data_IF_955242551264
#
_entry.id   IF_955242551264
#
_cell.length_a   1.000
_cell.length_b   1.000
_cell.length_c   1.000
_cell.angle_alpha   90.00
_cell.angle_beta   90.00
_cell.angle_gamma   90.00
#
_symmetry.space_group_name_H-M   'P 1'
#
loop_
_entity.id
_entity.type
_entity.pdbx_description
1 polymer ?
#
# COMPACT_ATOMS: atom_id res chain seq x y z
N UNK A 1 12.81 25.98 -4.28
CA UNK A 1 12.33 24.89 -5.58
C UNK A 1 13.89 24.34 -5.32
N UNK A 2 14.10 23.31 -4.66
CA UNK A 2 15.85 22.13 -4.91
C UNK A 2 15.07 21.45 -6.53
N UNK A 3 16.16 21.79 -7.18
CA UNK A 3 16.78 21.27 -8.65
C UNK A 3 16.44 20.16 -8.18
N UNK A 4 15.77 18.99 -8.49
CA UNK A 4 15.67 17.39 -8.50
C UNK A 4 17.05 16.94 -9.29
N UNK A 5 17.88 16.64 -8.63
CA UNK A 5 19.38 16.06 -9.21
C UNK A 5 18.88 14.98 -10.20
N UNK A 6 19.18 15.16 -11.56
CA UNK A 6 18.92 13.85 -12.43
C UNK A 6 19.92 13.15 -12.62
N UNK A 7 20.85 13.26 -11.48
CA UNK A 7 21.74 12.02 -11.20
C UNK A 7 21.59 10.77 -10.71
N UNK A 8 20.10 10.47 -9.98
CA UNK A 8 19.80 9.66 -8.84
C UNK A 8 18.76 9.17 -9.92
N UNK A 9 19.35 7.77 -10.83
CA UNK A 9 17.93 6.83 -11.63
C UNK A 9 16.80 7.00 -10.69
N UNK A 10 15.91 6.16 -11.48
CA UNK A 10 14.08 5.87 -11.04
C UNK A 10 14.11 4.81 -9.93
N UNK A 11 15.67 4.03 -9.57
CA UNK A 11 15.23 2.96 -8.77
C UNK A 11 15.66 3.84 -7.32
N UNK A 12 16.48 4.83 -7.51
CA UNK A 12 16.94 5.54 -5.74
C UNK A 12 15.61 6.33 -5.84
N UNK A 13 14.80 6.84 -6.37
CA UNK A 13 13.76 7.44 -5.99
C UNK A 13 12.28 6.80 -5.80
N UNK A 14 11.91 5.65 -6.14
CA UNK A 14 11.55 4.39 -5.85
C UNK A 14 11.26 4.24 -4.38
N UNK A 15 12.75 4.00 -3.79
CA UNK A 15 13.15 3.67 -2.63
C UNK A 15 13.46 4.53 -1.78
N UNK A 16 13.23 5.52 -2.09
CA UNK A 16 13.53 6.59 -0.90
C UNK A 16 12.40 7.47 -0.68
N UNK A 17 11.27 7.70 -1.81
CA UNK A 17 10.28 8.68 -1.80
C UNK A 17 8.89 7.93 -2.65
N UNK A 18 8.79 6.97 -2.97
CA UNK A 18 7.74 6.13 -3.10
C UNK A 18 7.59 4.85 -3.36
N UNK A 19 6.44 4.21 -2.05
CA UNK A 19 6.58 2.95 -2.13
C UNK A 19 5.06 2.79 -2.60
N UNK A 20 4.68 1.59 -2.94
CA UNK A 20 3.88 1.09 -4.17
C UNK A 20 2.98 -0.18 -3.84
N UNK A 21 1.88 0.26 -3.78
CA UNK A 21 0.71 -1.05 -3.79
C UNK A 21 0.04 -1.36 -4.90
N UNK A 22 0.18 -2.29 -5.29
CA UNK A 22 -0.83 -2.91 -6.43
C UNK A 22 -1.88 -3.41 -6.46
N UNK A 23 -2.98 -3.69 -7.38
CA UNK A 23 -3.97 -4.34 -7.64
C UNK A 23 -3.89 -5.48 -7.44
N UNK A 24 -2.43 -6.23 -8.32
CA UNK A 24 -2.22 -7.77 -8.03
C UNK A 24 -1.37 -8.32 -6.73
N UNK A 25 -0.98 -7.76 -6.30
CA UNK A 25 -0.37 -7.22 -4.88
C UNK A 25 1.09 -7.69 -4.84
N UNK A 26 1.55 -7.82 -6.04
CA UNK A 26 2.64 -7.63 -6.44
C UNK A 26 4.26 -8.55 -5.57
N UNK A 27 3.68 -9.33 -5.26
CA UNK A 27 4.11 -10.36 -3.90
C UNK A 27 5.00 -11.38 -4.71
N UNK A 28 5.85 -12.23 -4.28
CA UNK A 28 7.16 -13.29 -4.34
C UNK A 28 6.67 -14.21 -4.05
N UNK A 29 5.82 -15.28 -5.07
CA UNK A 29 5.00 -16.22 -5.04
C UNK A 29 5.64 -17.53 -3.70
N UNK A 30 6.27 -17.64 -4.11
CA UNK A 30 7.18 -18.85 -3.00
C UNK A 30 8.25 -18.12 -1.75
N UNK A 31 7.46 -16.99 -1.33
CA UNK A 31 8.34 -16.57 -0.09
C UNK A 31 6.80 -16.44 1.02
N UNK A 32 6.88 -16.31 2.32
CA UNK A 32 6.41 -15.81 3.43
C UNK A 32 5.75 -14.66 3.22
N UNK A 33 4.80 -14.38 4.18
CA UNK A 33 4.76 -12.66 4.25
C UNK A 33 5.80 -11.85 5.08
N UNK A 34 6.56 -12.65 6.03
CA UNK A 34 7.63 -11.91 6.77
C UNK A 34 8.48 -11.97 5.36
N UNK A 35 9.14 -12.54 5.06
CA UNK A 35 9.85 -12.78 3.71
C UNK A 35 10.03 -11.53 2.66
N UNK A 36 8.50 -11.82 2.56
CA UNK A 36 8.09 -10.31 1.33
C UNK A 36 8.48 -9.41 1.96
N UNK A 37 7.94 -8.97 3.39
CA UNK A 37 8.70 -7.46 4.24
C UNK A 37 9.75 -7.11 3.87
N UNK A 38 10.43 -8.75 3.85
CA UNK A 38 11.77 -8.07 4.65
C UNK A 38 12.67 -7.74 3.69
N UNK A 39 12.05 -8.28 2.37
CA UNK A 39 13.00 -7.91 1.02
C UNK A 39 13.14 -6.31 0.75
N UNK A 40 12.10 -5.53 1.57
CA UNK A 40 12.34 -3.98 1.70
C UNK A 40 12.78 -3.49 2.90
N UNK A 41 12.82 -4.35 3.75
CA UNK A 41 13.37 -3.68 5.41
C UNK A 41 14.03 -5.48 5.98
N UNK A 42 15.11 -5.40 5.67
CA UNK A 42 16.09 -6.49 6.61
C UNK A 42 15.12 -6.88 7.59
N UNK A 43 15.35 -5.59 8.95
CA UNK A 43 14.89 -5.99 10.31
C UNK A 43 13.46 -5.35 10.50
N UNK A 44 12.75 -6.13 9.50
CA UNK A 44 11.07 -5.56 9.71
C UNK A 44 10.60 -6.78 10.75
N UNK A 45 9.85 -6.70 12.02
CA UNK A 45 9.39 -7.22 12.95
C UNK A 45 7.92 -7.83 12.00
N UNK A 46 7.41 -8.96 12.26
CA UNK A 46 6.47 -9.62 11.98
C UNK A 46 5.25 -9.44 12.58
N UNK A 47 5.43 -8.24 13.76
CA UNK A 47 4.52 -7.36 14.47
C UNK A 47 3.79 -6.36 13.91
N UNK A 48 4.43 -5.84 12.70
CA UNK A 48 3.37 -5.28 10.96
C UNK A 48 2.52 -6.22 10.33
N UNK A 49 2.86 -7.44 10.55
CA UNK A 49 1.27 -7.90 9.77
C UNK A 49 0.87 -8.41 10.92
N UNK A 50 0.92 -8.83 12.36
CA UNK A 50 0.08 -8.51 13.53
C UNK A 50 -0.91 -7.50 13.46
N UNK A 51 -0.15 -6.56 13.23
CA UNK A 51 -0.58 -5.22 13.17
C UNK A 51 -1.75 -4.82 12.41
N UNK A 52 -1.78 -5.52 10.77
CA UNK A 52 -2.58 -6.15 10.17
C UNK A 52 -3.59 -6.56 9.83
N UNK A 53 -3.56 -7.60 10.87
CA UNK A 53 -4.59 -8.49 10.69
C UNK A 53 -4.09 -9.83 10.48
N UNK A 54 -2.93 -10.15 10.39
CA UNK A 54 -2.58 -11.58 10.19
C UNK A 54 -1.99 -12.09 11.29
N UNK A 55 -2.80 -13.75 11.28
CA UNK A 55 -2.53 -14.78 12.63
C UNK A 55 -1.18 -15.11 12.22
N UNK A 56 -0.33 -15.80 13.23
CA UNK A 56 1.26 -16.58 13.31
C UNK A 56 0.87 -17.66 11.89
N UNK A 57 0.08 -18.54 12.15
CA UNK A 57 -0.40 -19.19 11.00
C UNK A 57 -0.33 -18.85 9.42
N UNK A 58 -0.61 -17.55 9.64
CA UNK A 58 -0.38 -17.12 7.80
C UNK A 58 0.55 -16.15 8.07
N UNK A 59 1.29 -15.84 8.47
CA UNK A 59 2.80 -14.99 8.97
C UNK A 59 3.70 -15.85 7.98
N UNK A 60 3.48 -17.56 8.71
CA UNK A 60 4.64 -18.44 8.46
C UNK A 60 4.42 -19.54 6.84
N UNK A 61 3.04 -18.86 6.79
CA UNK A 61 2.68 -19.69 5.13
C UNK A 61 3.19 -19.27 3.59
N UNK A 62 3.03 -19.91 2.65
CA UNK A 62 3.74 -19.28 1.68
C UNK A 62 2.15 -18.20 1.31
N UNK A 63 2.66 -17.48 0.61
CA UNK A 63 1.46 -16.12 0.48
C UNK A 63 0.76 -16.87 -0.69
N UNK A 64 0.90 -17.65 -1.44
CA UNK A 64 -0.16 -18.21 -2.38
C UNK A 64 -1.45 -18.96 -1.84
N UNK A 65 -1.24 -19.38 -0.38
CA UNK A 65 -2.05 -20.52 0.46
C UNK A 65 -3.04 -18.42 1.13
N UNK A 66 -2.86 -17.44 0.99
CA UNK A 66 -3.48 -16.46 1.79
C UNK A 66 -4.80 -16.31 0.79
N UNK A 67 -5.65 -15.53 1.12
CA UNK A 67 -6.53 -15.41 0.90
C UNK A 67 -5.91 -13.51 0.30
N UNK A 68 -6.82 -13.31 -1.02
CA UNK A 68 -6.47 -11.78 -2.02
C UNK A 68 -6.76 -10.29 -0.42
N UNK A 69 -7.69 -10.29 0.24
CA UNK A 69 -7.28 -9.39 1.23
C UNK A 69 -6.09 -9.87 1.79
N UNK A 70 -5.98 -11.02 2.57
CA UNK A 70 -4.78 -11.32 3.40
C UNK A 70 -3.36 -10.68 2.61
N UNK A 71 -3.09 -11.48 1.37
CA UNK A 71 -1.84 -10.71 0.22
C UNK A 71 -2.12 -9.20 -0.06
N UNK A 72 -3.19 -8.19 0.23
CA UNK A 72 -2.74 -7.17 -0.23
C UNK A 72 -2.28 -6.92 1.25
N UNK A 73 -3.33 -7.59 2.37
CA UNK A 73 -2.54 -6.67 3.76
C UNK A 73 -0.77 -6.92 3.63
N UNK A 74 -0.27 -7.85 3.23
CA UNK A 74 1.06 -8.01 3.21
C UNK A 74 1.82 -7.09 2.31
N UNK A 75 1.26 -6.60 1.03
CA UNK A 75 1.65 -5.78 0.13
C UNK A 75 1.49 -4.65 0.62
N UNK A 76 0.63 -4.18 1.47
CA UNK A 76 0.82 -2.66 2.71
C UNK A 76 1.40 -2.93 3.32
N UNK A 77 1.65 -3.85 4.17
CA UNK A 77 2.81 -4.11 5.11
C UNK A 77 4.46 -3.89 4.44
N UNK A 78 4.85 -4.29 3.34
CA UNK A 78 5.98 -4.02 2.35
C UNK A 78 6.07 -2.71 2.19
N UNK A 79 5.03 -1.79 1.71
CA UNK A 79 4.92 -0.39 1.64
C UNK A 79 5.17 0.51 3.07
N UNK A 80 4.85 -0.25 4.48
CA UNK A 80 5.14 0.28 4.99
C UNK A 80 6.28 0.61 5.84
N UNK A 81 6.79 -0.89 5.56
CA UNK A 81 8.44 -0.76 5.84
C UNK A 81 9.25 -0.19 5.17
N UNK A 82 8.83 0.53 4.05
CA UNK A 82 9.85 1.26 3.30
C UNK A 82 10.14 2.55 4.45
N UNK A 83 11.13 3.60 4.03
CA UNK A 83 11.44 4.72 4.30
C UNK A 83 10.76 6.02 3.64
N UNK A 84 9.90 5.34 2.51
CA UNK A 84 9.05 6.27 1.72
C UNK A 84 8.37 6.89 2.28
N UNK A 85 8.11 8.64 2.12
CA UNK A 85 7.09 9.00 2.85
C UNK A 85 5.53 9.31 2.19
N UNK A 86 5.59 8.50 0.98
CA UNK A 86 4.73 8.62 0.16
C UNK A 86 4.25 6.92 -0.56
N UNK A 87 3.11 6.79 -0.22
CA UNK A 87 2.75 5.00 -0.45
C UNK A 87 1.86 5.78 -1.45
N UNK A 88 1.66 5.21 -2.90
CA UNK A 88 1.27 5.54 -4.09
C UNK A 88 0.64 3.73 -4.17
N UNK A 89 -1.40 3.72 -4.26
CA UNK A 89 -1.93 2.84 -4.27
C UNK A 89 -2.82 2.86 -5.06
N UNK A 90 -2.37 1.45 -6.11
CA UNK A 90 -3.03 1.75 -7.84
C UNK A 90 -4.44 0.35 -7.70
N UNK A 91 -5.48 0.69 -7.63
CA UNK A 91 -6.75 0.31 -7.49
C UNK A 91 -6.52 -0.94 -6.23
N UNK A 92 -6.10 -0.55 -4.98
CA UNK A 92 -5.76 -1.68 -3.71
C UNK A 92 -6.75 -2.19 -3.37
N UNK A 93 -8.23 -2.31 -3.67
CA UNK A 93 -9.34 -2.62 -3.58
C UNK A 93 -10.26 -3.62 -4.41
N UNK A 94 -9.32 -3.32 -5.86
CA UNK A 94 -9.57 -3.94 -6.74
C UNK A 94 -10.67 -5.55 -7.45
N UNK A 95 -9.58 -5.87 -6.74
CA UNK A 95 -9.84 -7.28 -7.29
C UNK A 95 -10.53 -8.24 -5.40
N UNK A 96 -11.17 -7.34 -4.90
CA UNK A 96 -11.54 -8.00 -3.33
C UNK A 96 -13.03 -7.55 -3.21
N UNK A 97 -13.43 -8.71 -2.18
CA UNK A 97 -15.29 -8.28 -2.16
C UNK A 97 -15.62 -7.19 -1.11
N UNK A 98 -16.67 -6.70 -1.11
CA UNK A 98 -16.83 -5.45 -0.19
C UNK A 98 -16.40 -5.31 0.88
N UNK A 99 -16.71 -6.26 1.47
CA UNK A 99 -16.67 -6.57 3.09
C UNK A 99 -14.86 -6.46 3.38
N UNK A 100 -14.06 -6.95 2.69
CA UNK A 100 -12.73 -7.25 2.99
C UNK A 100 -12.50 -5.74 2.50
N UNK A 101 -12.92 -5.09 1.20
CA UNK A 101 -12.31 -3.87 0.85
C UNK A 101 -12.79 -2.45 1.85
N UNK A 102 -14.01 -2.83 2.52
CA UNK A 102 -13.85 -1.63 3.45
C UNK A 102 -12.97 -1.56 4.59
N UNK A 103 -12.14 -3.31 4.71
CA UNK A 103 -11.43 -3.34 5.67
C UNK A 103 -9.64 -2.70 5.27
N UNK A 104 -9.55 -2.98 4.10
CA UNK A 104 -8.43 -2.22 3.61
C UNK A 104 -8.36 -0.95 3.23
N UNK A 105 -9.41 -0.35 3.09
CA UNK A 105 -9.69 1.14 3.24
C UNK A 105 -9.40 1.64 4.96
N UNK A 106 -9.92 1.43 5.83
CA UNK A 106 -9.82 1.53 7.15
C UNK A 106 -8.11 1.44 7.62
N UNK A 107 -7.68 0.33 6.87
CA UNK A 107 -6.60 -0.11 7.26
C UNK A 107 -5.36 1.00 6.62
N UNK A 108 -5.59 1.18 5.37
CA UNK A 108 -5.06 2.28 4.84
C UNK A 108 -4.79 3.58 5.68
N UNK A 109 -6.15 4.45 5.95
CA UNK A 109 -6.19 5.25 6.68
C UNK A 109 -5.49 5.58 8.11
N UNK A 110 -5.90 4.53 8.68
CA UNK A 110 -5.47 4.17 9.85
C UNK A 110 -3.64 4.38 9.74
N UNK A 111 -3.10 3.81 8.84
CA UNK A 111 -1.68 3.58 8.63
C UNK A 111 -1.23 5.08 8.10
N UNK A 112 -1.78 5.59 7.15
CA UNK A 112 -1.47 7.42 7.15
C UNK A 112 -1.32 7.87 8.20
N UNK A 113 -2.17 7.93 9.44
CA UNK A 113 -2.39 8.72 10.32
C UNK A 113 -1.00 7.97 11.04
N UNK A 114 -0.95 6.72 11.61
CA UNK A 114 -0.19 6.48 12.96
C UNK A 114 1.71 6.59 12.30
N UNK A 115 1.68 6.40 11.08
CA UNK A 115 2.51 6.44 10.37
C UNK A 115 3.29 7.66 9.45
N UNK A 116 2.39 8.52 9.50
CA UNK A 116 2.82 9.55 9.37
C UNK A 116 2.87 9.74 7.37
N UNK A 117 2.63 8.79 7.11
CA UNK A 117 2.60 8.91 5.43
C UNK A 117 1.69 9.11 5.00
N UNK A 118 2.08 9.94 3.80
CA UNK A 118 0.64 10.37 2.20
C UNK A 118 0.46 9.51 1.77
N UNK A 119 -0.98 8.70 1.56
CA UNK A 119 -1.42 7.72 0.95
C UNK A 119 -2.21 8.16 -0.49
N UNK A 120 -1.50 7.64 -1.49
CA UNK A 120 -2.61 8.81 -2.77
C UNK A 120 -2.81 7.25 -3.37
N UNK A 121 -4.35 7.19 -3.37
CA UNK A 121 -4.84 6.49 -3.98
C UNK A 121 -5.63 6.52 -5.48
N UNK A 122 -5.53 5.46 -6.67
CA UNK A 122 -5.82 5.72 -7.95
C UNK A 122 -6.85 4.91 -7.81
N UNK A 123 -8.09 5.33 -8.10
CA UNK A 123 -9.43 4.31 -8.16
C UNK A 123 -10.13 4.78 -8.31
N UNK A 124 -11.16 3.74 -9.25
CA UNK A 124 -12.29 4.00 -9.60
C UNK A 124 -13.79 3.71 -8.38
N UNK A 125 -13.52 3.24 -7.45
CA UNK A 125 -14.22 2.84 -6.12
C UNK A 125 -14.50 3.72 -5.02
N UNK A 126 -15.86 4.35 -5.22
CA UNK A 126 -16.46 5.38 -4.21
C UNK A 126 -16.27 5.57 -3.38
N UNK A 127 -16.84 4.20 -2.89
CA UNK A 127 -16.67 4.11 -1.49
C UNK A 127 -14.44 4.60 -0.72
N UNK A 128 -13.42 4.35 -1.33
CA UNK A 128 -12.05 4.64 -1.28
C UNK A 128 -12.69 6.14 -1.67
N UNK A 129 -12.96 6.76 -2.51
CA UNK A 129 -13.24 8.36 -2.54
C UNK A 129 -14.28 8.74 -1.40
N UNK A 130 -14.98 8.18 -0.97
CA UNK A 130 -15.46 8.73 0.30
C UNK A 130 -15.03 8.81 1.78
N UNK A 131 -13.92 7.81 1.67
CA UNK A 131 -13.10 7.74 3.08
C UNK A 131 -11.74 8.47 3.04
N UNK A 132 -11.55 8.65 1.55
CA UNK A 132 -10.28 9.77 1.47
C UNK A 132 -10.96 11.15 1.82
N UNK A 133 -9.22 12.11 2.51
CA UNK A 133 -9.81 13.08 3.14
C UNK A 133 -9.79 14.36 1.99
N UNK A 134 -9.01 13.93 0.71
CA UNK A 134 -8.89 14.88 -0.46
C UNK A 134 -9.37 14.42 -1.80
N UNK A 135 -10.01 14.66 -2.51
CA UNK A 135 -10.58 13.70 -3.74
C UNK A 135 -10.06 14.79 -4.85
N UNK A 136 -9.51 14.18 -5.76
CA UNK A 136 -9.03 14.62 -7.26
C UNK A 136 -9.61 13.57 -8.25
N UNK A 137 -10.14 14.71 -9.21
CA UNK A 137 -10.95 14.06 -10.37
C UNK A 137 -9.84 14.06 -11.63
N UNK A 138 -9.63 13.66 -12.55
CA UNK A 138 -9.08 13.66 -13.64
C UNK A 138 -10.35 13.83 -14.81
N UNK A 139 -9.91 14.68 -15.45
CA UNK A 139 -10.90 15.04 -16.43
C UNK A 139 -10.19 16.05 -17.54
N UNK A 140 -10.16 15.67 -18.73
CA UNK A 140 -9.90 16.00 -19.84
C UNK A 140 -7.75 16.63 -19.59
N UNK A 141 -7.34 15.34 -18.86
CA UNK A 141 -5.85 15.63 -18.30
C UNK A 141 -5.76 16.44 -17.69
N UNK A 142 -6.19 17.66 -16.75
CA UNK A 142 -6.54 18.08 -15.41
C UNK A 142 -6.79 16.92 -14.31
N UNK A 143 -6.67 17.39 -13.22
CA UNK A 143 -6.72 17.24 -11.55
C UNK A 143 -7.72 18.22 -11.58
N UNK A 144 -8.98 18.01 -10.94
CA UNK A 144 -9.48 18.78 -9.86
C UNK A 144 -10.03 18.58 -8.88
N UNK A 145 -9.87 19.26 -7.91
CA UNK A 145 -10.24 19.07 -6.46
C UNK A 145 -12.03 18.75 -6.74
N UNK A 146 -12.41 17.74 -6.43
CA UNK A 146 -14.14 17.45 -5.94
C UNK A 146 -14.39 17.82 -4.93
N UNK A 147 -14.87 18.52 -4.23
CA UNK A 147 -16.05 18.80 -3.15
C UNK A 147 -16.42 17.65 -2.99
N UNK A 148 -16.48 17.40 -1.57
CA UNK A 148 -17.11 16.12 -0.61
C UNK A 148 -19.16 17.06 -0.67
#
# INVERSE_FOLDING_TARGET
MEKISRKKGSSYHRRHHVALVFQNYNLIDYLTPLENVRLVNKNADRKILSELGLDEKQINRNVLQLSGGQQQRVAIARALVSEAPIILADEPTGNLDEETAKDIIAILKRMSLDRQKCVIVVTHSKEVAQASDVVLELKKQQLKEKKK
#
